data_IF_565415027415
#
_entry.id   IF_565415027415
#
_cell.length_a   1.000
_cell.length_b   1.000
_cell.length_c   1.000
_cell.angle_alpha   90.00
_cell.angle_beta   90.00
_cell.angle_gamma   90.00
#
_symmetry.space_group_name_H-M   'P 1'
#
loop_
_entity.id
_entity.type
_entity.pdbx_description
1 polymer ?
#
# COMPACT_ATOMS: atom_id res chain seq x y z
N UNK A 1 37.07 9.18 -11.55
CA UNK A 1 35.41 9.90 -11.86
C UNK A 1 34.31 9.00 -10.88
N UNK A 2 34.33 9.97 -9.74
CA UNK A 2 33.30 9.47 -8.78
C UNK A 2 31.94 9.94 -8.87
N UNK A 3 30.80 9.60 -9.50
CA UNK A 3 29.42 10.14 -8.88
C UNK A 3 28.39 9.06 -9.09
N UNK A 4 28.44 8.40 -7.74
CA UNK A 4 27.26 7.37 -7.87
C UNK A 4 26.71 6.72 -6.34
N UNK A 5 27.08 7.74 -5.25
CA UNK A 5 26.58 8.01 -4.26
C UNK A 5 25.19 8.35 -3.44
N UNK A 6 25.09 9.21 -4.59
CA UNK A 6 23.71 9.93 -4.06
C UNK A 6 22.56 9.42 -4.78
N UNK A 7 22.65 8.43 -5.64
CA UNK A 7 21.22 7.93 -6.15
C UNK A 7 21.04 6.64 -5.70
N UNK A 8 21.79 6.14 -4.88
CA UNK A 8 21.72 4.72 -3.71
C UNK A 8 21.21 5.14 -1.96
N UNK A 9 21.76 6.20 -2.40
CA UNK A 9 20.66 6.67 -0.57
C UNK A 9 19.22 7.52 -0.75
N UNK A 10 18.77 8.06 -2.33
CA UNK A 10 17.35 8.69 -2.35
C UNK A 10 16.33 7.49 -2.60
N UNK A 11 17.09 6.36 -3.19
CA UNK A 11 16.22 5.01 -3.41
C UNK A 11 16.03 4.00 -1.98
N UNK A 12 16.79 3.87 -1.31
CA UNK A 12 16.87 3.49 0.45
C UNK A 12 15.23 4.60 0.94
N UNK A 13 15.82 5.79 0.90
CA UNK A 13 15.04 6.84 1.75
C UNK A 13 13.45 6.48 1.27
N UNK A 14 13.25 6.56 -0.21
CA UNK A 14 11.80 6.14 -0.34
C UNK A 14 11.44 5.10 -0.23
N UNK A 15 12.11 3.66 -0.12
CA UNK A 15 11.69 2.16 0.08
C UNK A 15 11.78 2.56 1.33
N UNK A 16 11.86 3.12 2.13
CA UNK A 16 11.44 3.83 3.69
C UNK A 16 10.73 4.02 3.79
N UNK A 17 10.16 5.22 3.50
CA UNK A 17 8.87 6.06 3.45
C UNK A 17 7.89 5.36 3.19
N UNK A 18 7.92 4.39 1.94
CA UNK A 18 6.93 3.81 1.47
C UNK A 18 6.46 2.29 2.53
N UNK A 19 7.56 1.82 3.32
CA UNK A 19 7.63 1.06 4.16
C UNK A 19 6.54 1.43 5.44
N UNK A 20 7.33 2.65 5.66
CA UNK A 20 6.78 3.27 6.57
C UNK A 20 4.94 3.80 6.79
N UNK A 21 4.59 4.48 5.20
CA UNK A 21 3.61 4.89 4.94
C UNK A 21 2.44 3.22 4.98
N UNK A 22 3.03 1.95 4.59
CA UNK A 22 2.18 0.84 4.79
C UNK A 22 2.03 0.39 5.98
N UNK A 23 3.21 0.45 6.84
CA UNK A 23 2.94 0.52 8.20
C UNK A 23 1.41 1.06 9.23
N UNK A 24 1.73 2.41 8.69
CA UNK A 24 0.86 3.27 9.45
C UNK A 24 -0.47 3.17 9.01
N UNK A 25 -0.67 2.47 7.79
CA UNK A 25 -1.91 1.74 7.13
C UNK A 25 -2.59 1.07 8.11
N UNK A 26 -1.87 -0.26 7.72
CA UNK A 26 -1.85 -1.40 8.40
C UNK A 26 -2.51 -0.94 10.56
N UNK A 27 -1.95 -0.43 11.33
CA UNK A 27 -2.26 0.26 12.23
C UNK A 27 -3.55 0.59 11.76
N UNK A 28 -4.02 1.51 11.15
CA UNK A 28 -5.25 2.04 10.93
C UNK A 28 -5.99 1.21 10.28
N UNK A 29 -6.05 0.42 9.45
CA UNK A 29 -6.89 -0.72 9.54
C UNK A 29 -7.22 -1.49 10.75
N UNK A 30 -5.93 -1.92 11.31
CA UNK A 30 -6.63 -2.78 12.37
C UNK A 30 -7.50 -1.78 13.85
N UNK A 31 -6.92 -0.55 13.98
CA UNK A 31 -7.58 0.34 14.75
C UNK A 31 -9.09 0.57 14.87
N UNK A 32 -9.43 0.58 13.25
CA UNK A 32 -10.65 0.70 12.74
C UNK A 32 -11.52 -1.01 12.69
N UNK A 33 -10.90 -2.22 12.19
CA UNK A 33 -11.25 -3.22 12.57
C UNK A 33 -11.49 -3.75 13.90
N UNK A 34 -11.62 -3.10 15.28
CA UNK A 34 -11.86 -3.38 16.79
C UNK A 34 -12.69 -2.28 16.97
N UNK A 35 -13.01 -0.88 16.46
CA UNK A 35 -14.13 -0.19 16.82
C UNK A 35 -15.32 -0.42 17.25
N UNK A 36 -16.24 0.18 17.95
CA UNK A 36 -17.62 0.20 18.01
C UNK A 36 -17.79 0.40 16.37
N UNK A 37 -19.31 -0.06 16.42
CA UNK A 37 -20.03 -0.14 14.74
C UNK A 37 -20.21 1.26 14.43
N UNK A 38 -20.63 2.28 15.10
CA UNK A 38 -21.13 3.24 14.89
C UNK A 38 -19.64 4.31 14.09
N UNK A 39 -18.83 3.87 14.87
CA UNK A 39 -17.35 4.72 14.78
C UNK A 39 -16.48 3.84 13.52
N UNK A 40 -16.94 2.54 13.27
CA UNK A 40 -16.37 1.47 12.40
C UNK A 40 -16.96 2.04 11.08
N UNK A 41 -18.22 2.39 11.25
CA UNK A 41 -19.53 2.97 9.81
C UNK A 41 -18.40 4.35 9.03
N UNK A 42 -18.53 5.40 10.49
CA UNK A 42 -18.42 6.33 10.41
C UNK A 42 -16.75 6.71 9.92
N UNK A 43 -15.75 6.08 10.60
CA UNK A 43 -14.62 5.64 10.03
C UNK A 43 -14.19 5.26 8.71
N UNK A 44 -15.03 4.49 7.99
CA UNK A 44 -14.87 4.24 7.20
C UNK A 44 -14.69 4.69 6.05
N UNK A 45 -15.33 5.77 5.12
CA UNK A 45 -14.79 6.56 4.28
C UNK A 45 -13.34 7.53 4.29
N UNK A 46 -12.86 7.65 5.35
CA UNK A 46 -11.69 8.29 6.24
C UNK A 46 -10.53 7.02 5.72
N UNK A 47 -10.92 5.77 6.09
CA UNK A 47 -9.97 4.83 5.89
C UNK A 47 -10.15 4.77 4.42
N UNK A 48 -10.61 4.62 3.50
CA UNK A 48 -10.89 4.43 2.23
C UNK A 48 -9.94 5.31 1.34
N UNK A 49 -10.17 6.61 1.81
CA UNK A 49 -9.35 7.83 1.17
C UNK A 49 -7.73 7.82 1.92
N UNK A 50 -7.56 7.18 3.05
CA UNK A 50 -6.21 7.29 3.48
C UNK A 50 -5.85 6.06 2.19
N UNK A 51 -6.00 4.52 1.70
CA UNK A 51 -6.11 3.59 1.33
C UNK A 51 -5.13 4.44 -0.09
N UNK A 52 -6.31 4.73 -0.54
CA UNK A 52 -5.90 5.50 -2.06
C UNK A 52 -4.64 6.66 -2.01
N UNK A 53 -4.98 7.38 -1.09
CA UNK A 53 -3.53 8.04 -1.16
C UNK A 53 -2.54 7.66 -0.88
N UNK A 54 -2.34 6.28 0.11
CA UNK A 54 -1.05 5.41 0.21
C UNK A 54 -1.00 4.81 -1.47
N UNK A 55 -1.84 3.96 -1.59
CA UNK A 55 -1.71 3.95 -3.53
C UNK A 55 -1.22 4.79 -4.46
N UNK A 56 -1.60 5.87 -4.48
CA UNK A 56 -1.52 6.89 -5.64
C UNK A 56 0.11 7.78 -5.26
N UNK A 57 0.32 7.33 -3.94
CA UNK A 57 1.47 7.89 -3.32
C UNK A 57 2.79 6.76 -3.85
N UNK A 58 3.09 5.62 -3.86
CA UNK A 58 3.38 4.54 -4.54
C UNK A 58 3.84 3.98 -5.76
N UNK A 59 2.84 4.52 -6.22
CA UNK A 59 2.81 4.65 -8.28
C UNK A 59 3.72 5.82 -8.28
N UNK A 60 2.99 6.77 -7.98
CA UNK A 60 3.51 8.13 -8.38
C UNK A 60 5.37 7.69 -8.25
N UNK A 61 5.97 7.04 -7.25
CA UNK A 61 7.18 6.90 -6.98
C UNK A 61 7.91 5.44 -7.70
N UNK A 62 7.10 4.98 -8.02
CA UNK A 62 7.30 3.76 -8.68
C UNK A 62 7.50 4.26 -10.42
N UNK A 63 6.46 4.96 -11.03
CA UNK A 63 6.78 6.27 -12.45
C UNK A 63 8.08 6.55 -12.30
N UNK A 64 8.05 7.65 -11.39
CA UNK A 64 9.42 8.31 -11.20
C UNK A 64 10.83 7.59 -10.89
N UNK A 65 10.72 6.36 -10.54
CA UNK A 65 12.02 5.53 -10.31
C UNK A 65 12.32 4.58 -11.81
N UNK A 66 11.03 4.69 -12.77
CA UNK A 66 10.86 3.48 -14.02
C UNK A 66 11.23 2.47 -13.41
N UNK A 67 10.23 1.44 -12.56
CA UNK A 67 10.07 0.22 -12.29
C UNK A 67 9.26 -0.75 -13.04
N UNK A 68 10.05 -1.50 -13.95
CA UNK A 68 9.74 -2.63 -14.67
C UNK A 68 8.62 -2.78 -14.45
N UNK A 69 7.54 -2.71 -13.58
CA UNK A 69 6.23 -3.85 -12.90
C UNK A 69 4.65 -2.99 -12.69
N UNK A 70 5.26 -2.29 -13.13
CA UNK A 70 4.07 -0.35 -12.81
C UNK A 70 2.85 -1.04 -13.15
N UNK A 71 2.88 -1.72 -13.99
CA UNK A 71 1.24 -2.25 -14.96
C UNK A 71 0.82 -2.81 -14.28
N UNK A 72 1.27 -4.19 -13.39
CA UNK A 72 0.60 -4.90 -12.58
C UNK A 72 0.73 -4.50 -11.33
N UNK A 73 1.57 -3.61 -10.98
CA UNK A 73 1.16 -2.71 -9.36
C UNK A 73 -0.13 -1.83 -9.55
N UNK A 74 -0.46 -1.15 -10.67
CA UNK A 74 -1.87 -0.54 -10.73
C UNK A 74 -2.74 -1.38 -10.63
N UNK A 75 -2.97 -2.40 -11.61
CA UNK A 75 -4.20 -3.41 -11.97
C UNK A 75 -4.37 -3.90 -10.18
N UNK A 76 -3.34 -3.92 -9.42
CA UNK A 76 -3.78 -4.80 -8.33
C UNK A 76 -4.34 -3.73 -7.00
N UNK A 77 -3.71 -2.37 -7.27
CA UNK A 77 -4.43 -1.52 -6.50
C UNK A 77 -5.79 -0.78 -6.65
N UNK A 78 -5.61 -1.13 -8.07
CA UNK A 78 -7.34 -0.90 -8.77
C UNK A 78 -8.14 -1.86 -8.38
N UNK A 79 -7.95 -3.02 -8.15
CA UNK A 79 -8.67 -4.03 -7.88
C UNK A 79 -9.16 -4.03 -6.62
N UNK A 80 -8.29 -3.99 -5.37
CA UNK A 80 -8.11 -3.26 -3.96
C UNK A 80 -9.27 -2.28 -4.31
N UNK A 81 -8.91 -1.20 -4.74
CA UNK A 81 -10.12 0.36 -4.54
C UNK A 81 -11.33 -0.48 -4.68
N UNK A 82 -11.74 -0.88 -6.06
CA UNK A 82 -12.79 -1.41 -6.67
C UNK A 82 -13.45 -2.20 -5.61
N UNK A 83 -12.97 -3.36 -4.62
CA UNK A 83 -13.67 -3.84 -4.23
C UNK A 83 -14.30 -3.15 -2.69
N UNK A 84 -13.25 -2.24 -2.21
CA UNK A 84 -13.49 -1.54 -1.16
C UNK A 84 -14.75 -0.79 -1.31
N UNK A 85 -15.09 0.24 -2.74
CA UNK A 85 -15.75 1.18 -3.22
C UNK A 85 -17.37 -0.26 -3.35
N UNK A 86 -17.14 -0.99 -3.70
CA UNK A 86 -18.45 -2.31 -4.08
C UNK A 86 -18.89 -2.70 -2.13
N UNK A 87 -18.09 -2.49 -1.27
CA UNK A 87 -18.87 -3.14 -0.01
C UNK A 87 -19.07 -1.75 0.51
N UNK A 88 -18.44 -0.67 -0.06
CA UNK A 88 -18.96 0.69 0.96
C UNK A 88 -20.35 1.10 1.56
N UNK A 89 -21.23 1.12 0.06
CA UNK A 89 -23.33 1.16 0.41
C UNK A 89 -23.29 0.14 1.23
N UNK A 90 -23.16 -1.13 1.51
CA UNK A 90 -23.22 -2.25 2.45
C UNK A 90 -22.95 -1.59 3.99
N UNK A 91 -21.70 -1.03 4.33
CA UNK A 91 -21.18 -0.99 5.68
C UNK A 91 -21.57 0.29 5.59
N UNK A 92 -22.44 1.26 5.11
CA UNK A 92 -22.86 2.56 5.44
C UNK A 92 -24.53 2.18 5.76
N UNK A 93 -24.91 1.22 4.80
CA UNK A 93 -26.25 0.64 5.75
C UNK A 93 -26.26 -0.49 6.93
N UNK A 94 -24.78 -0.52 7.65
CA UNK A 94 -25.05 -1.01 8.77
C UNK A 94 -24.08 -2.76 8.86
N UNK A 95 -23.66 -2.98 7.43
CA UNK A 95 -22.71 -4.46 7.53
C UNK A 95 -21.80 -4.28 7.61
N UNK A 96 -21.71 -4.11 9.26
CA UNK A 96 -19.99 -3.95 9.93
C UNK A 96 -18.98 -5.21 9.49
N UNK A 97 -19.73 -6.42 9.81
CA UNK A 97 -19.16 -7.80 9.59
C UNK A 97 -18.83 -8.22 8.49
N UNK A 98 -19.38 -7.85 7.49
CA UNK A 98 -18.82 -7.15 6.07
C UNK A 98 -17.28 -6.73 5.77
N UNK A 99 -17.81 -5.22 6.57
CA UNK A 99 -16.49 -3.96 6.60
C UNK A 99 -15.00 -4.18 7.01
N UNK A 100 -15.47 -5.47 8.38
CA UNK A 100 -14.48 -6.10 9.28
C UNK A 100 -13.77 -7.59 7.88
N UNK A 101 -14.60 -7.78 7.23
CA UNK A 101 -13.88 -9.43 6.30
C UNK A 101 -12.96 -8.36 5.76
N UNK A 102 -13.55 -7.44 5.01
CA UNK A 102 -12.88 -6.62 3.83
C UNK A 102 -11.76 -5.89 4.07
N UNK A 103 -11.46 -5.69 5.64
CA UNK A 103 -10.31 -4.78 6.51
C UNK A 103 -9.38 -5.78 6.82
N UNK A 104 -10.03 -7.13 7.28
CA UNK A 104 -9.02 -8.14 6.84
C UNK A 104 -8.14 -8.99 5.87
N UNK A 105 -9.06 -8.82 4.70
CA UNK A 105 -8.68 -9.46 3.25
C UNK A 105 -7.51 -8.06 2.70
N UNK A 106 -7.92 -6.88 3.15
CA UNK A 106 -6.66 -5.72 2.93
C UNK A 106 -5.82 -5.53 3.70
N UNK A 107 -5.64 -5.46 4.87
CA UNK A 107 -4.45 -6.07 5.85
C UNK A 107 -3.44 -7.27 5.44
N UNK A 108 -3.60 -8.16 5.13
CA UNK A 108 -3.93 -9.45 4.41
C UNK A 108 -2.75 -9.40 2.84
N UNK A 109 -3.28 -8.32 2.10
CA UNK A 109 -2.64 -7.96 0.69
C UNK A 109 -1.79 -6.81 1.08
N UNK A 110 -2.00 -6.05 1.88
CA UNK A 110 -0.89 -4.84 2.50
C UNK A 110 0.49 -5.68 3.19
N UNK A 111 0.12 -6.68 3.74
CA UNK A 111 1.63 -7.32 4.39
C UNK A 111 1.92 -8.07 3.63
N UNK A 112 1.29 -9.08 2.86
CA UNK A 112 1.93 -9.71 1.90
C UNK A 112 2.44 -8.92 0.44
N UNK A 113 2.16 -8.06 0.55
CA UNK A 113 2.65 -6.91 -1.13
C UNK A 113 3.81 -7.07 -1.08
N UNK A 114 5.02 -7.77 -1.61
CA UNK A 114 6.29 -7.83 -1.75
C UNK A 114 6.94 -6.62 -2.33
N UNK A 115 6.43 -5.27 -2.50
CA UNK A 115 6.90 -4.42 -2.75
C UNK A 115 8.72 -4.28 -2.08
N UNK A 116 8.92 -4.51 -0.98
CA UNK A 116 10.34 -4.75 -0.72
C UNK A 116 11.22 -5.13 -0.96
N UNK A 117 10.63 -6.56 -2.01
CA UNK A 117 11.96 -7.45 -2.62
C UNK A 117 12.38 -6.86 -3.97
N UNK A 118 11.71 -5.78 -4.15
CA UNK A 118 12.59 -5.37 -5.57
C UNK A 118 14.00 -4.15 -5.57
N UNK A 119 13.60 -3.57 -4.60
CA UNK A 119 14.59 -2.57 -4.06
C UNK A 119 15.79 -3.25 -3.87
N UNK A 120 15.61 -4.34 -3.12
CA UNK A 120 16.96 -5.78 -2.57
C UNK A 120 17.44 -6.22 -4.01
N UNK A 121 16.64 -6.21 -5.19
CA UNK A 121 17.32 -6.76 -6.41
C UNK A 121 17.88 -5.45 -7.40
N UNK A 122 17.97 -4.33 -7.04
CA UNK A 122 18.59 -3.30 -7.64
C UNK A 122 19.55 -3.27 -6.89
N UNK A 123 19.55 -3.49 -5.51
CA UNK A 123 20.75 -3.53 -4.65
C UNK A 123 21.81 -5.04 -5.33
N UNK A 124 21.28 -6.05 -5.78
CA UNK A 124 22.02 -7.59 -5.72
C UNK A 124 22.55 -7.37 -7.45
N UNK A 125 21.74 -6.53 -8.12
CA UNK A 125 22.11 -6.61 -9.71
C UNK A 125 23.41 -6.40 -9.84
N UNK A 126 24.22 -5.52 -9.10
CA UNK A 126 25.73 -5.33 -9.30
C UNK A 126 26.81 -5.62 -8.75
N UNK A 127 26.13 -7.36 -8.61
CA UNK A 127 27.25 -8.11 -7.99
C UNK A 127 27.05 -9.42 -8.59
N UNK A 128 27.69 -9.73 -9.90
CA UNK A 128 27.62 -10.96 -10.68
C UNK A 128 27.81 -10.40 -12.44
N UNK A 129 29.18 -10.26 -12.54
CA UNK A 129 29.55 -10.42 -14.03
C UNK A 129 31.31 -10.82 -13.96
N UNK A 130 31.28 -12.18 -14.09
CA UNK A 130 32.76 -12.46 -14.23
C UNK A 130 33.19 -11.55 -15.81
#
# INVERSE_FOLDING_TARGET
MMRSNGSDSRVHVIGSAMRHARKLLCARIGQLAVAPDDAFIAGWPLLVAEVEAVFRHEETLMECSGHGNLQAHLADNALALCALHRVTPRIEAGDTALGREALGALDAILSLHRFTADLALVAGARRSRP
#
